data_IF_602719444545
#
_entry.id   IF_602719444545
#
_cell.length_a   1.000
_cell.length_b   1.000
_cell.length_c   1.000
_cell.angle_alpha   90.00
_cell.angle_beta   90.00
_cell.angle_gamma   90.00
#
_symmetry.space_group_name_H-M   'P 1'
#
loop_
_entity.id
_entity.type
_entity.pdbx_description
1 polymer ?
#
# COMPACT_ATOMS: atom_id res chain seq x y z
N UNK A 1 10.04 -3.28 17.53
CA UNK A 1 10.70 -4.45 17.00
C UNK A 1 11.60 -4.01 15.92
N UNK A 2 11.60 -2.69 15.36
CA UNK A 2 12.72 -2.27 14.27
C UNK A 2 14.10 -2.23 15.31
N UNK A 3 14.55 -1.99 16.61
CA UNK A 3 15.87 -2.10 17.11
C UNK A 3 16.06 -3.48 17.26
N UNK A 4 15.39 -4.10 17.68
CA UNK A 4 15.88 -5.68 17.65
C UNK A 4 16.20 -6.81 16.09
N UNK A 5 15.54 -6.22 14.92
CA UNK A 5 16.12 -6.16 13.54
C UNK A 5 17.36 -5.89 13.35
N UNK A 6 17.82 -4.78 14.02
CA UNK A 6 19.07 -3.88 13.60
C UNK A 6 20.27 -4.36 14.77
N UNK A 7 19.99 -5.22 15.76
CA UNK A 7 20.32 -6.10 17.02
C UNK A 7 21.07 -7.33 15.86
N UNK A 8 19.98 -8.01 14.84
CA UNK A 8 20.46 -8.89 14.82
C UNK A 8 21.33 -8.66 12.94
N UNK A 9 20.61 -7.56 12.07
CA UNK A 9 21.45 -7.04 10.99
C UNK A 9 21.58 -5.62 11.03
N UNK A 10 22.41 -5.02 11.13
CA UNK A 10 22.20 -3.44 10.78
C UNK A 10 22.21 -3.36 8.94
N UNK A 11 22.41 -4.06 8.45
CA UNK A 11 22.25 -3.91 6.76
C UNK A 11 20.97 -3.84 6.63
N UNK A 12 20.03 -5.00 7.50
CA UNK A 12 18.37 -4.93 6.73
C UNK A 12 18.08 -3.25 6.78
N UNK A 13 17.20 -3.19 5.62
CA UNK A 13 16.85 -1.64 5.18
C UNK A 13 15.13 -2.47 5.88
N UNK A 14 15.00 -1.02 6.81
CA UNK A 14 13.80 -0.96 7.79
C UNK A 14 12.63 0.04 6.68
N UNK A 15 11.61 -0.06 5.96
CA UNK A 15 10.96 0.44 5.63
C UNK A 15 9.37 0.52 6.07
N UNK A 16 8.81 1.66 6.60
CA UNK A 16 7.47 1.20 7.44
C UNK A 16 6.17 1.95 6.25
N UNK A 17 5.10 1.95 6.00
CA UNK A 17 4.09 2.17 5.12
C UNK A 17 2.63 2.22 6.16
N UNK A 18 1.99 2.52 6.07
CA UNK A 18 0.20 2.72 6.40
C UNK A 18 -0.01 4.28 6.53
N UNK A 19 -0.88 4.65 6.62
CA UNK A 19 -2.13 5.87 6.74
C UNK A 19 -1.42 7.00 8.11
N UNK A 20 -1.37 5.74 8.85
CA UNK A 20 -0.33 6.95 10.41
C UNK A 20 0.57 7.57 9.76
N UNK A 21 1.50 6.59 9.38
CA UNK A 21 2.55 6.91 8.63
C UNK A 21 3.16 7.84 8.02
N UNK A 22 2.33 7.69 6.84
CA UNK A 22 2.41 8.86 6.10
C UNK A 22 2.12 10.72 6.49
N UNK A 23 1.07 10.17 7.10
CA UNK A 23 0.53 11.73 8.35
C UNK A 23 1.95 12.12 9.35
N UNK A 24 2.87 11.35 9.75
CA UNK A 24 3.73 11.50 10.78
C UNK A 24 5.13 11.28 10.37
N UNK A 25 5.79 11.40 9.36
CA UNK A 25 6.96 10.53 8.33
C UNK A 25 8.05 11.38 9.40
N UNK A 26 7.99 12.33 9.60
CA UNK A 26 9.30 12.84 9.98
C UNK A 26 9.25 12.58 11.75
N UNK A 27 7.93 12.81 12.48
CA UNK A 27 7.81 12.42 14.23
C UNK A 27 8.07 10.96 14.01
N UNK A 28 7.77 9.72 13.35
CA UNK A 28 8.10 8.58 13.35
C UNK A 28 10.02 8.43 13.29
N UNK A 29 9.97 8.48 12.20
CA UNK A 29 11.49 8.92 11.70
C UNK A 29 12.42 9.21 12.77
N UNK A 30 12.21 10.32 13.53
CA UNK A 30 12.54 10.78 15.19
C UNK A 30 12.75 10.22 16.04
N UNK A 31 11.67 9.81 16.53
CA UNK A 31 11.41 8.91 17.30
C UNK A 31 11.77 7.21 17.44
N UNK A 32 12.27 7.16 15.63
CA UNK A 32 12.65 5.17 15.56
C UNK A 32 13.81 5.70 14.70
N UNK A 33 15.33 5.91 15.56
CA UNK A 33 16.41 5.63 14.75
C UNK A 33 17.19 4.41 13.73
N UNK A 34 16.11 3.42 14.20
CA UNK A 34 16.57 1.91 13.31
C UNK A 34 15.26 1.96 11.99
N UNK A 35 14.31 2.86 11.81
CA UNK A 35 13.54 3.17 10.91
C UNK A 35 14.36 3.82 9.71
N UNK A 36 14.55 3.49 8.40
CA UNK A 36 15.21 3.55 7.34
C UNK A 36 14.95 5.03 6.48
N UNK A 37 13.37 3.94 5.99
CA UNK A 37 12.24 4.83 4.79
C UNK A 37 10.68 4.52 5.76
N UNK A 38 10.12 5.86 5.05
CA UNK A 38 8.83 5.64 5.12
C UNK A 38 8.22 5.67 3.45
N UNK A 39 7.80 5.21 3.30
CA UNK A 39 6.73 5.41 1.83
C UNK A 39 5.05 5.83 2.43
N UNK A 40 4.91 6.77 1.56
CA UNK A 40 3.78 8.25 2.01
C UNK A 40 2.83 7.68 0.34
N UNK A 41 1.79 7.86 1.04
CA UNK A 41 0.50 7.75 0.36
C UNK A 41 -0.03 6.03 -0.07
N UNK A 42 -0.02 6.25 -1.79
CA UNK A 42 0.18 4.85 -2.60
C UNK A 42 1.76 4.29 -2.83
N UNK A 43 1.87 3.64 -2.51
CA UNK A 43 3.78 3.46 -2.69
C UNK A 43 4.13 1.95 -3.17
N UNK A 44 2.97 1.36 -4.01
CA UNK A 44 3.11 0.08 -4.93
C UNK A 44 4.68 0.55 -5.88
N UNK A 45 4.62 1.60 -6.41
CA UNK A 45 5.43 2.44 -7.71
C UNK A 45 6.52 2.64 -6.70
N UNK A 46 6.33 3.81 -5.66
CA UNK A 46 7.69 4.30 -5.07
C UNK A 46 7.84 2.91 -4.67
N UNK A 47 7.43 1.87 -3.74
CA UNK A 47 8.22 0.79 -3.28
C UNK A 47 9.14 -0.09 -4.34
N UNK A 48 8.98 -0.24 -5.36
CA UNK A 48 9.37 -0.54 -6.68
C UNK A 48 10.52 0.01 -7.55
N UNK A 49 10.60 1.74 -7.36
CA UNK A 49 11.49 2.51 -7.26
C UNK A 49 12.68 2.52 -6.56
N UNK A 50 12.36 2.61 -4.80
CA UNK A 50 12.83 2.16 -4.42
C UNK A 50 14.06 1.04 -4.06
N UNK A 51 12.99 -0.03 -4.41
CA UNK A 51 13.59 -1.61 -4.25
C UNK A 51 14.61 -1.48 -5.79
N UNK A 52 14.35 -0.60 -6.59
CA UNK A 52 15.40 -0.47 -7.65
C UNK A 52 16.35 0.65 -7.56
N UNK A 53 16.82 1.34 -6.60
CA UNK A 53 17.66 2.12 -6.34
C UNK A 53 18.51 1.83 -5.12
N UNK A 54 18.00 0.85 -4.14
CA UNK A 54 18.84 0.17 -3.39
C UNK A 54 19.62 -1.38 -3.67
N UNK A 55 18.73 -1.91 -4.37
CA UNK A 55 19.06 -3.24 -4.70
C UNK A 55 19.91 -3.47 -6.31
N UNK A 56 19.20 -2.74 -7.49
CA UNK A 56 19.69 -2.66 -8.68
C UNK A 56 20.59 -1.39 -8.95
N UNK A 57 21.61 -1.78 -9.53
CA UNK A 57 22.66 -0.44 -9.78
C UNK A 57 21.60 0.61 -11.08
N UNK A 58 20.88 1.62 -10.06
CA UNK A 58 19.97 2.95 -10.92
C UNK A 58 20.84 3.86 -10.65
N UNK A 59 20.60 4.39 -11.79
CA UNK A 59 21.33 5.93 -11.69
C UNK A 59 20.34 7.02 -10.80
N UNK A 60 18.85 6.40 -10.10
CA UNK A 60 18.32 7.17 -9.63
C UNK A 60 19.06 7.19 -8.09
N UNK A 61 18.94 8.10 -7.28
CA UNK A 61 19.28 8.08 -5.74
C UNK A 61 18.30 8.25 -5.12
N UNK A 62 17.98 7.93 -4.14
CA UNK A 62 16.74 7.69 -2.93
C UNK A 62 15.60 9.31 -3.10
N UNK A 63 16.68 9.88 -2.91
CA UNK A 63 16.35 11.93 -2.82
C UNK A 63 15.49 11.94 -4.30
N UNK A 64 15.63 10.92 -5.29
CA UNK A 64 14.99 11.39 -6.25
C UNK A 64 13.39 10.78 -6.69
N UNK A 65 12.98 9.85 -5.45
CA UNK A 65 12.09 8.77 -5.60
C UNK A 65 11.11 9.80 -4.81
N UNK A 66 9.66 9.89 -5.32
CA UNK A 66 8.46 10.58 -5.00
C UNK A 66 7.85 9.53 -4.31
N UNK A 67 7.58 10.27 -3.08
CA UNK A 67 6.82 9.70 -1.94
C UNK A 67 7.53 8.94 -0.92
N UNK A 68 9.15 9.22 -0.66
CA UNK A 68 9.59 8.91 0.02
C UNK A 68 10.20 9.44 1.03
N UNK A 69 10.52 9.42 2.70
CA UNK A 69 10.80 10.08 3.67
C UNK A 69 11.69 9.08 4.21
N UNK A 70 12.88 10.09 4.65
CA UNK A 70 14.14 9.05 5.05
C UNK A 70 15.49 9.65 5.42
N UNK A 71 16.40 9.28 6.12
CA UNK A 71 17.37 9.82 6.92
C UNK A 71 18.33 10.22 6.02
N UNK A 72 18.68 11.50 5.48
CA UNK A 72 20.65 11.52 5.34
C UNK A 72 21.26 11.80 6.04
N UNK A 73 21.98 11.26 6.75
CA UNK A 73 22.89 12.09 7.97
C UNK A 73 21.92 12.33 9.01
N UNK A 74 22.47 13.48 9.53
CA UNK A 74 21.09 14.13 10.80
C UNK A 74 20.22 14.81 10.49
N UNK A 75 19.75 14.62 9.00
CA UNK A 75 18.27 15.22 8.88
C UNK A 75 17.28 14.53 8.22
N UNK A 76 15.98 14.89 8.41
CA UNK A 76 14.99 13.75 7.52
C UNK A 76 14.60 14.29 6.70
N UNK A 77 15.42 13.66 5.23
CA UNK A 77 14.79 14.34 3.94
C UNK A 77 13.75 13.94 3.62
N UNK A 78 12.42 14.55 3.25
CA UNK A 78 11.07 14.69 2.53
C UNK A 78 10.78 14.93 1.17
N UNK A 79 11.11 13.83 0.29
CA UNK A 79 10.84 14.18 -1.18
C UNK A 79 9.36 14.73 -1.50
N UNK A 80 9.11 15.23 -2.64
CA UNK A 80 7.85 15.42 -3.40
C UNK A 80 7.00 14.03 -2.86
N UNK A 81 5.64 14.45 -3.41
CA UNK A 81 4.74 13.16 -2.64
C UNK A 81 4.99 13.00 -4.20
N UNK A 82 4.34 11.65 -4.30
CA UNK A 82 3.56 10.78 -5.34
C UNK A 82 2.60 11.02 -6.11
N UNK A 83 1.84 11.63 -7.34
CA UNK A 83 0.82 11.75 -7.57
C UNK A 83 -0.03 10.05 -7.25
N UNK A 84 -1.72 10.14 -7.26
CA UNK A 84 -2.41 8.81 -7.22
C UNK A 84 -2.09 8.07 -8.39
N UNK A 85 -2.18 6.91 -8.29
CA UNK A 85 -2.04 5.94 -9.43
C UNK A 85 -3.13 6.13 -10.34
N UNK A 86 -3.30 6.90 -11.44
CA UNK A 86 -4.57 6.77 -12.17
C UNK A 86 -5.42 5.71 -12.20
N UNK A 87 -4.58 4.58 -13.40
CA UNK A 87 -5.37 3.72 -14.14
C UNK A 87 -4.93 2.22 -13.02
N UNK A 88 -6.39 1.90 -12.18
CA UNK A 88 -5.68 0.93 -11.03
C UNK A 88 -5.73 -0.81 -11.79
N UNK A 89 -6.27 -0.87 -12.91
CA UNK A 89 -6.18 -1.47 -13.72
C UNK A 89 -4.19 -2.34 -14.15
N UNK A 90 -3.65 -1.25 -14.18
CA UNK A 90 -1.75 -1.48 -14.03
C UNK A 90 -1.17 -2.07 -13.12
N UNK A 91 -2.32 -2.51 -11.63
CA UNK A 91 -1.87 -2.89 -10.62
C UNK A 91 -2.19 -4.35 -10.81
N UNK A 92 -0.92 -5.51 -10.92
CA UNK A 92 -1.63 -6.88 -10.49
C UNK A 92 -2.40 -7.33 -9.36
N UNK A 93 -2.81 -8.40 -9.86
CA UNK A 93 -3.67 -8.69 -8.58
C UNK A 93 -3.00 -9.06 -7.51
N UNK A 94 -3.13 -9.28 -6.21
CA UNK A 94 -2.58 -9.84 -5.27
C UNK A 94 -1.79 -10.70 -5.51
N UNK A 95 -1.10 -11.62 -4.24
CA UNK A 95 -0.03 -12.76 -5.21
C UNK A 95 -0.72 -13.49 -3.96
N UNK A 96 -1.17 -14.14 -4.25
CA UNK A 96 -2.33 -14.80 -3.03
C UNK A 96 -1.35 -16.32 -2.60
N UNK A 97 -0.90 -16.30 -3.75
CA UNK A 97 -0.11 -18.14 -3.65
C UNK A 97 0.45 -17.57 -2.87
N UNK A 98 0.75 -16.58 -2.55
CA UNK A 98 2.46 -16.54 -1.80
C UNK A 98 2.04 -16.70 -0.13
N UNK A 99 0.54 -16.67 0.14
CA UNK A 99 -0.13 -16.71 1.53
C UNK A 99 -1.06 -18.12 1.47
N UNK A 100 -0.83 -18.92 2.89
CA UNK A 100 -1.70 -19.37 3.43
C UNK A 100 -3.14 -19.01 3.66
N UNK A 101 -3.76 -19.40 2.44
CA UNK A 101 -5.65 -18.86 2.31
C UNK A 101 -5.79 -18.86 3.71
N UNK A 102 -5.85 -20.40 4.57
CA UNK A 102 -6.81 -20.95 5.30
C UNK A 102 -6.86 -20.13 7.00
N UNK A 103 -5.94 -19.29 6.64
CA UNK A 103 -5.85 -18.49 8.17
C UNK A 103 -6.28 -17.42 8.25
N UNK A 104 -7.00 -16.96 6.63
CA UNK A 104 -7.90 -15.74 6.77
C UNK A 104 -9.29 -16.19 6.60
N UNK A 105 -10.28 -16.01 7.47
CA UNK A 105 -11.36 -16.48 7.90
C UNK A 105 -12.60 -15.34 8.18
N UNK A 106 -13.95 -15.37 7.60
CA UNK A 106 -14.70 -14.54 7.67
C UNK A 106 -15.07 -14.90 9.19
N UNK A 107 -14.97 -14.00 10.05
CA UNK A 107 -15.73 -14.23 11.49
C UNK A 107 -17.22 -14.59 11.66
N UNK A 108 -18.08 -14.10 10.45
CA UNK A 108 -19.23 -14.65 10.73
C UNK A 108 -19.87 -16.06 9.66
N UNK A 109 -19.10 -16.96 9.26
CA UNK A 109 -19.29 -17.76 8.48
C UNK A 109 -18.21 -19.04 8.65
N UNK A 110 -17.19 -18.52 9.12
CA UNK A 110 -15.42 -19.37 9.03
C UNK A 110 -15.24 -19.32 8.19
N UNK A 111 -15.56 -19.03 7.03
CA UNK A 111 -15.28 -19.24 5.74
C UNK A 111 -13.85 -18.65 5.10
N UNK A 112 -12.94 -19.34 4.34
CA UNK A 112 -11.98 -18.42 3.98
C UNK A 112 -12.30 -17.18 2.92
N UNK A 113 -11.67 -16.29 3.05
CA UNK A 113 -12.44 -14.71 3.08
C UNK A 113 -11.11 -14.42 2.29
N UNK A 114 -10.69 -13.06 1.62
CA UNK A 114 -10.07 -12.71 1.10
C UNK A 114 -10.90 -11.01 0.83
N UNK A 115 -10.08 -10.08 0.29
CA UNK A 115 -10.62 -8.78 0.27
C UNK A 115 -10.52 -8.62 -1.53
N UNK A 116 -10.94 -7.58 -2.18
CA UNK A 116 -10.71 -7.26 -3.21
C UNK A 116 -10.87 -5.61 -3.17
N UNK A 117 -9.86 -5.17 -4.02
CA UNK A 117 -9.63 -3.90 -4.28
C UNK A 117 -10.84 -3.26 -5.70
N UNK A 118 -12.02 -2.38 -5.00
CA UNK A 118 -12.73 -2.24 -6.46
C UNK A 118 -12.57 -0.79 -6.93
N UNK A 119 -12.39 -0.08 -6.08
CA UNK A 119 -11.87 1.59 -6.06
C UNK A 119 -11.15 2.43 -5.34
N UNK A 120 -10.27 3.37 -5.29
CA UNK A 120 -9.61 4.01 -4.47
C UNK A 120 -10.19 5.81 -4.77
N UNK A 121 -9.95 6.44 -3.63
CA UNK A 121 -10.45 7.78 -3.86
C UNK A 121 -11.81 7.92 -3.42
N UNK A 122 -12.18 9.28 -2.75
CA UNK A 122 -13.66 9.71 -2.19
C UNK A 122 -13.58 11.50 -2.44
N UNK A 123 -14.74 11.76 -3.01
CA UNK A 123 -14.74 13.01 -3.27
C UNK A 123 -15.26 13.94 -2.53
N UNK A 124 -15.98 13.15 -0.99
CA UNK A 124 -16.44 13.62 -0.15
C UNK A 124 -15.48 14.19 0.77
N UNK A 125 -16.09 15.76 1.29
CA UNK A 125 -15.47 16.32 2.17
C UNK A 125 -15.49 16.17 3.55
N UNK A 126 -16.03 15.22 3.88
CA UNK A 126 -15.91 14.73 5.63
C UNK A 126 -14.61 14.91 6.52
N UNK A 127 -14.81 15.81 7.21
CA UNK A 127 -13.96 16.70 7.97
C UNK A 127 -13.14 15.59 9.03
N UNK A 128 -13.49 14.91 9.18
CA UNK A 128 -13.02 13.80 9.89
C UNK A 128 -12.72 12.72 9.36
N UNK A 129 -12.70 12.44 7.93
CA UNK A 129 -12.33 11.29 7.19
C UNK A 129 -10.93 11.52 6.92
N UNK A 130 -9.29 10.82 6.80
CA UNK A 130 -8.57 10.82 6.18
C UNK A 130 -9.04 9.68 4.76
N UNK A 131 -10.03 9.55 4.42
CA UNK A 131 -9.34 8.83 3.03
C UNK A 131 -9.31 9.75 2.01
N UNK A 132 -9.80 11.05 1.62
CA UNK A 132 -9.54 11.72 0.12
C UNK A 132 -8.05 12.29 0.47
N UNK A 133 -7.41 12.06 1.21
CA UNK A 133 -6.05 12.53 1.64
C UNK A 133 -5.05 11.27 1.76
N UNK A 134 -5.32 10.46 1.72
CA UNK A 134 -4.65 8.63 1.96
C UNK A 134 -4.83 8.13 0.23
N UNK A 135 -5.98 8.16 -0.45
CA UNK A 135 -6.49 7.77 -1.40
C UNK A 135 -7.20 8.41 -2.99
N UNK A 136 -6.86 9.68 -1.90
CA UNK A 136 -7.23 11.23 -3.48
C UNK A 136 -8.50 10.84 -3.36
N UNK A 137 -8.89 12.53 -4.16
CA UNK A 137 -10.39 12.61 -3.81
C UNK A 137 -11.37 12.20 -5.66
N UNK A 138 -10.46 12.23 -6.63
CA UNK A 138 -11.39 10.98 -7.64
C UNK A 138 -10.85 9.60 -7.68
N UNK A 139 -12.79 9.35 -7.54
CA UNK A 139 -12.99 8.23 -7.43
C UNK A 139 -12.12 7.34 -8.62
N UNK A 140 -11.50 6.50 -8.32
CA UNK A 140 -10.51 5.48 -9.61
C UNK A 140 -11.15 4.65 -9.09
N UNK A 141 -11.52 4.05 -10.60
CA UNK A 141 -12.43 2.31 -10.02
C UNK A 141 -11.72 1.37 -11.29
N UNK A 142 -11.68 0.00 -10.80
CA UNK A 142 -10.94 -1.15 -11.87
C UNK A 142 -11.98 -1.13 -12.56
N UNK A 143 -12.07 -1.91 -13.63
CA UNK A 143 -12.59 -2.69 -14.52
C UNK A 143 -13.52 -4.31 -14.00
N UNK A 144 -15.20 -4.07 -14.02
CA UNK A 144 -15.78 -5.23 -13.36
C UNK A 144 -15.31 -6.48 -13.95
N UNK A 145 -14.70 -6.30 -15.71
CA UNK A 145 -14.53 -7.83 -16.19
C UNK A 145 -13.72 -8.56 -15.56
N UNK A 146 -12.17 -7.40 -15.25
CA UNK A 146 -11.42 -7.96 -14.54
C UNK A 146 -11.11 -8.04 -12.64
N UNK A 147 -12.52 -7.33 -12.63
CA UNK A 147 -12.83 -8.14 -10.93
C UNK A 147 -13.20 -9.23 -11.29
N UNK A 148 -14.40 -9.48 -12.23
CA UNK A 148 -14.78 -10.71 -11.87
C UNK A 148 -14.06 -11.90 -12.63
N UNK A 149 -12.74 -11.94 -13.12
CA UNK A 149 -11.48 -12.85 -13.73
C UNK A 149 -10.88 -12.81 -12.58
N UNK A 150 -10.85 -11.97 -12.01
CA UNK A 150 -10.13 -12.33 -10.27
C UNK A 150 -10.64 -12.84 -9.42
N UNK A 151 -12.06 -12.78 -9.33
CA UNK A 151 -13.00 -13.34 -8.29
C UNK A 151 -13.05 -15.15 -9.13
N UNK A 152 -13.01 -15.18 -10.25
CA UNK A 152 -13.01 -16.88 -11.10
C UNK A 152 -11.34 -17.43 -10.49
N UNK A 153 -10.71 -16.73 -10.54
CA UNK A 153 -9.30 -17.23 -9.94
C UNK A 153 -9.32 -17.10 -8.74
N UNK A 154 -9.85 -16.90 -7.93
CA UNK A 154 -9.28 -17.10 -6.21
C UNK A 154 -10.56 -18.18 -6.14
N UNK A 155 -11.67 -18.57 -6.79
CA UNK A 155 -12.38 -19.71 -6.39
C UNK A 155 -11.83 -21.10 -7.14
N UNK A 156 -11.08 -20.79 -8.32
CA UNK A 156 -10.61 -22.03 -9.00
C UNK A 156 -9.07 -22.37 -8.44
N UNK A 157 -8.68 -21.28 -7.89
CA UNK A 157 -7.24 -21.63 -7.55
C UNK A 157 -7.26 -21.87 -6.12
N UNK A 158 -8.23 -21.03 -5.40
CA UNK A 158 -7.93 -21.06 -3.98
C UNK A 158 -8.51 -21.85 -3.05
N UNK A 159 -10.23 -21.73 -4.33
CA UNK A 159 -11.28 -22.64 -3.15
C UNK A 159 -12.15 -21.22 -2.69
N UNK A 160 -11.50 -19.55 -2.43
CA UNK A 160 -12.36 -18.68 -2.18
C UNK A 160 -13.66 -18.12 -2.32
N UNK A 161 -14.59 -18.96 -1.41
CA UNK A 161 -15.71 -18.13 -2.04
C UNK A 161 -16.78 -17.42 -0.93
N UNK A 162 -15.74 -16.01 -0.01
CA UNK A 162 -16.30 -15.25 0.18
C UNK A 162 -15.18 -13.82 -0.31
N UNK A 163 -15.84 -12.99 -0.64
CA UNK A 163 -14.66 -11.44 -0.73
C UNK A 163 -15.56 -10.35 0.00
N UNK A 164 -14.36 -9.66 0.36
CA UNK A 164 -14.85 -8.25 1.21
C UNK A 164 -14.74 -7.39 0.35
N UNK A 165 -15.85 -6.93 -0.39
CA UNK A 165 -15.05 -5.63 -1.38
C UNK A 165 -14.85 -4.29 -0.51
N UNK A 166 -13.61 -3.92 -0.73
CA UNK A 166 -12.50 -2.78 -0.44
C UNK A 166 -12.73 -1.47 -1.64
N UNK A 167 -13.08 -0.90 -0.89
CA UNK A 167 -13.28 0.77 -1.71
C UNK A 167 -13.69 2.05 -0.91
N UNK A 168 -13.30 3.13 -0.82
CA UNK A 168 -13.10 4.34 0.03
C UNK A 168 -14.74 4.94 -0.20
N UNK A 169 -15.54 4.54 -1.57
CA UNK A 169 -16.96 4.96 -1.17
C UNK A 169 -17.75 3.80 -2.79
N UNK A 170 -17.57 2.19 -1.99
CA UNK A 170 -18.28 1.42 -3.00
C UNK A 170 -19.35 1.80 -3.46
N UNK A 171 -20.52 2.43 -3.56
CA UNK A 171 -21.84 3.16 -3.86
C UNK A 171 -21.73 4.12 -4.30
N UNK A 172 -20.84 4.46 -5.35
CA UNK A 172 -20.31 6.11 -5.58
C UNK A 172 -21.14 6.08 -7.11
N UNK A 173 -20.69 4.85 -8.10
CA UNK A 173 -21.08 5.03 -9.22
C UNK A 173 -22.50 3.87 -9.31
N UNK A 174 -23.89 3.76 -9.15
CA UNK A 174 -24.85 3.35 -9.96
C UNK A 174 -24.88 2.93 -10.87
N UNK A 175 -25.25 1.55 -11.45
CA UNK A 175 -25.37 1.48 -12.77
C UNK A 175 -27.12 2.23 -13.12
#
# INVERSE_FOLDING_TARGET
>A
FSKKIKEISTETKIVLRGESVTFRDSQILEANPQVDFILRGESEETLLDLCHSLFRDSEKGVDEIAGVSFRSDREIVRTADRPFIKNLNNLPWPARHLLDQSLYRSPETGNVLTTLYTARGCPYPCIFCPAPIASGRPVRMRDVPDLIREIQHCVSEYGISEFLFHGDTFTYKKA
#
